data_IF_609853999416
#
_entry.id   IF_609853999416
#
_cell.length_a   1.000
_cell.length_b   1.000
_cell.length_c   1.000
_cell.angle_alpha   90.00
_cell.angle_beta   90.00
_cell.angle_gamma   90.00
#
_symmetry.space_group_name_H-M   'P 1'
#
loop_
_entity.id
_entity.type
_entity.pdbx_description
1 polymer ?
#
# COMPACT_ATOMS: atom_id res chain seq x y z
N UNK A 1 -8.63 6.33 -7.08
CA UNK A 1 -7.65 5.84 -8.40
C UNK A 1 -6.38 5.65 -7.94
N UNK A 2 -5.48 5.09 -9.26
CA UNK A 2 -4.01 4.82 -8.83
C UNK A 2 -3.38 6.33 -8.67
N UNK A 3 -2.61 6.73 -7.42
CA UNK A 3 -1.96 7.13 -6.95
C UNK A 3 -0.50 6.84 -6.97
N UNK A 4 0.40 7.75 -6.82
CA UNK A 4 1.81 8.32 -6.82
C UNK A 4 2.36 7.12 -5.74
N UNK A 5 1.87 7.12 -4.45
CA UNK A 5 1.79 6.32 -3.58
C UNK A 5 1.65 4.71 -3.88
N UNK A 6 0.91 4.35 -4.49
CA UNK A 6 0.61 3.03 -5.21
C UNK A 6 1.59 2.50 -5.87
N UNK A 7 2.15 3.23 -6.81
CA UNK A 7 3.48 2.82 -7.70
C UNK A 7 4.26 3.06 -7.04
N UNK A 8 4.56 3.72 -5.58
CA UNK A 8 6.30 3.90 -5.53
C UNK A 8 6.04 2.16 -4.12
N UNK A 9 4.59 2.37 -3.78
CA UNK A 9 4.80 1.20 -2.83
C UNK A 9 4.66 -0.14 -3.59
N UNK A 10 4.51 -0.40 -5.07
CA UNK A 10 3.92 -1.43 -5.62
C UNK A 10 5.48 -2.04 -6.12
N UNK A 11 6.69 -1.54 -6.35
CA UNK A 11 7.95 -0.73 -6.64
C UNK A 11 8.99 -1.27 -5.44
N UNK A 12 8.60 -0.88 -4.69
CA UNK A 12 9.27 -1.13 -3.22
C UNK A 12 9.84 0.05 -3.12
N UNK A 13 9.84 1.12 -3.21
CA UNK A 13 10.30 2.32 -3.11
C UNK A 13 10.32 2.97 -2.08
N UNK A 14 10.87 2.17 -1.00
CA UNK A 14 10.88 2.98 0.56
C UNK A 14 10.67 4.51 0.60
N UNK A 15 12.07 4.83 0.22
CA UNK A 15 12.45 6.54 0.51
C UNK A 15 11.56 7.32 -0.31
N UNK A 16 10.94 6.77 -1.59
CA UNK A 16 10.11 7.69 -1.72
C UNK A 16 8.43 7.72 -1.34
N UNK A 17 8.15 6.51 -0.69
CA UNK A 17 7.07 6.00 0.19
C UNK A 17 6.67 7.18 0.97
N UNK A 18 8.34 7.21 1.77
CA UNK A 18 8.56 8.16 3.10
C UNK A 18 8.24 9.58 2.66
N UNK A 19 9.28 9.96 1.64
CA UNK A 19 8.79 11.59 1.04
C UNK A 19 7.39 11.51 0.54
N UNK A 20 6.57 11.04 0.10
CA UNK A 20 4.60 10.87 -0.33
C UNK A 20 4.28 11.09 1.14
N UNK A 21 4.31 10.21 2.06
CA UNK A 21 3.89 10.32 3.47
C UNK A 21 4.39 11.65 4.04
N UNK A 22 5.32 11.59 4.09
CA UNK A 22 5.96 13.38 4.69
C UNK A 22 4.90 14.60 4.15
N UNK A 23 4.67 14.45 2.83
CA UNK A 23 3.68 15.27 1.82
C UNK A 23 2.33 15.10 1.79
N UNK A 24 1.60 14.66 2.83
CA UNK A 24 0.52 14.05 3.56
C UNK A 24 -0.20 13.14 2.40
N UNK A 25 0.39 12.58 1.33
CA UNK A 25 -0.36 11.23 0.61
C UNK A 25 -0.61 10.48 1.76
N UNK A 26 -1.95 9.76 1.20
CA UNK A 26 -2.87 9.24 1.44
C UNK A 26 -2.85 7.73 1.83
N UNK A 27 -2.04 7.07 2.77
CA UNK A 27 -2.04 6.01 2.48
C UNK A 27 -2.74 5.06 2.42
N UNK A 28 -4.30 5.37 3.03
CA UNK A 28 -5.37 4.18 3.12
C UNK A 28 -5.81 4.63 1.58
N UNK A 29 -5.60 5.46 0.53
CA UNK A 29 -6.26 5.24 -0.87
C UNK A 29 -6.39 4.44 -1.45
N UNK A 30 -7.93 4.05 -1.40
CA UNK A 30 -7.91 3.22 -2.41
C UNK A 30 -8.71 3.46 -3.99
N UNK A 31 -8.15 2.11 -4.69
CA UNK A 31 -9.10 2.77 -6.37
C UNK A 31 -10.13 2.27 -5.96
N UNK A 32 -10.47 2.07 -7.67
CA UNK A 32 -12.48 1.44 -7.42
C UNK A 32 -12.73 0.50 -7.28
N UNK A 33 -11.29 -0.11 -7.61
CA UNK A 33 -11.58 -1.47 -6.71
C UNK A 33 -11.44 -2.17 -5.74
N UNK A 34 -10.40 -1.31 -4.91
CA UNK A 34 -10.31 -1.49 -3.52
C UNK A 34 -8.79 -1.61 -3.26
N UNK A 35 -7.95 -1.65 -4.22
CA UNK A 35 -6.46 -1.87 -3.57
C UNK A 35 -6.34 -0.70 -3.38
N UNK A 36 -5.05 -0.91 -2.41
CA UNK A 36 -4.34 -0.06 -1.68
C UNK A 36 -3.29 0.29 -1.46
N UNK A 37 -2.52 0.95 -1.19
CA UNK A 37 -0.56 1.18 -1.35
C UNK A 37 -0.06 -0.36 -0.42
N UNK A 38 -0.39 -0.73 0.69
CA UNK A 38 -0.12 -1.93 1.26
C UNK A 38 -0.75 -3.21 0.79
N UNK A 39 -1.78 -3.17 -0.22
CA UNK A 39 -2.17 -4.30 -1.10
C UNK A 39 -1.09 -4.63 -2.24
N UNK A 40 -0.84 -3.54 -2.59
CA UNK A 40 0.16 -3.84 -3.66
C UNK A 40 2.04 -3.95 -3.71
N UNK A 41 1.90 -3.27 -2.30
CA UNK A 41 3.27 -3.60 -1.47
C UNK A 41 2.88 -5.16 -1.15
N UNK A 42 2.79 -5.47 -0.42
CA UNK A 42 2.48 -7.14 0.57
C UNK A 42 2.07 -8.11 -1.01
N UNK A 43 1.50 -7.92 -2.24
CA UNK A 43 1.36 -8.40 -3.38
C UNK A 43 3.03 -8.65 -3.95
N UNK A 44 3.63 -7.26 -3.90
CA UNK A 44 4.60 -7.58 -4.84
C UNK A 44 6.14 -8.06 -3.89
N UNK A 45 5.60 -8.24 -2.24
CA UNK A 45 7.41 -9.37 -1.24
C UNK A 45 7.34 -7.60 -0.54
N UNK A 46 7.22 -6.69 -0.63
CA UNK A 46 7.86 -5.77 -0.21
C UNK A 46 7.81 -5.34 1.53
N UNK A 47 8.64 -6.28 2.07
CA UNK A 47 7.99 -5.96 3.32
C UNK A 47 8.46 -5.15 4.25
N UNK A 48 9.36 -4.05 3.72
CA UNK A 48 9.76 -2.61 4.79
C UNK A 48 9.01 -1.88 4.28
N UNK A 49 8.13 -1.63 2.98
CA UNK A 49 7.44 -0.89 3.04
C UNK A 49 6.23 -1.48 3.81
N UNK A 50 5.77 -2.71 3.46
CA UNK A 50 4.28 -2.87 4.41
C UNK A 50 4.29 -2.42 6.06
N UNK A 51 5.69 -2.70 6.66
CA UNK A 51 5.90 -2.32 7.55
C UNK A 51 5.45 -0.95 7.78
N UNK A 52 6.59 0.33 7.12
CA UNK A 52 6.32 1.70 6.86
C UNK A 52 4.96 1.91 7.10
N UNK A 53 4.20 1.49 5.90
CA UNK A 53 2.55 1.90 6.12
C UNK A 53 1.49 1.35 7.24
N UNK A 54 2.40 0.35 7.48
CA UNK A 54 1.74 -0.07 9.12
C UNK A 54 1.78 0.82 10.19
N UNK A 55 3.05 1.47 10.76
CA UNK A 55 3.58 2.38 11.17
C UNK A 55 2.32 3.74 10.81
N UNK A 56 2.30 3.64 10.09
CA UNK A 56 1.36 5.22 9.51
C UNK A 56 0.24 4.41 9.26
N UNK A 57 -0.67 3.63 10.20
CA UNK A 57 -2.33 3.76 10.16
C UNK A 57 -2.54 2.35 9.41
N UNK A 58 -1.90 2.19 8.04
CA UNK A 58 -2.57 1.52 6.78
C UNK A 58 -3.62 0.06 7.46
N UNK A 59 -4.23 0.00 6.94
CA UNK A 59 -5.36 -1.60 7.29
C UNK A 59 -4.38 -2.75 6.99
N UNK A 60 -3.89 -3.55 7.22
CA UNK A 60 -3.30 -4.41 6.76
C UNK A 60 -3.89 -5.61 6.19
N UNK A 61 -5.36 -5.66 6.50
CA UNK A 61 -6.53 -6.48 6.24
C UNK A 61 -7.94 -5.81 5.37
N UNK A 62 -6.92 -4.44 4.04
CA UNK A 62 -7.55 -3.83 3.01
C UNK A 62 -7.74 -5.17 2.18
N UNK A 63 -8.95 -4.89 1.63
CA UNK A 63 -8.95 -6.30 0.42
C UNK A 63 -9.36 -5.19 -0.72
N UNK A 64 -8.74 -6.19 -1.74
CA UNK A 64 -9.69 -5.95 -2.99
C UNK A 64 -11.46 -6.02 -2.82
N UNK A 65 -12.10 -5.33 -4.20
CA UNK A 65 -13.51 -5.33 -3.85
C UNK A 65 -13.85 -6.71 -4.19
N UNK A 66 -12.81 -8.01 -4.43
CA UNK A 66 -13.40 -9.35 -4.20
C UNK A 66 -13.16 -10.28 -3.08
N UNK A 67 -13.31 -9.54 -2.19
CA UNK A 67 -12.39 -10.14 -0.68
C UNK A 67 -11.19 -11.00 -0.67
N UNK A 68 -10.13 -10.58 -1.70
CA UNK A 68 -8.88 -10.99 -1.63
C UNK A 68 -8.39 -10.43 -0.99
N UNK A 69 -7.56 -10.65 1.02
CA UNK A 69 -6.69 -10.33 1.23
C UNK A 69 -5.77 -10.35 0.59
N UNK A 70 -4.34 -9.65 1.20
CA UNK A 70 -3.47 -9.27 0.68
C UNK A 70 -1.92 -10.40 1.37
N UNK A 71 -2.93 -10.58 2.45
CA UNK A 71 -2.31 -11.95 3.58
C UNK A 71 -1.98 -13.08 2.43
N UNK A 72 -3.06 -13.61 1.47
CA UNK A 72 -3.26 -14.37 1.55
C UNK A 72 -2.68 -14.68 0.30
N UNK A 73 -1.96 -13.99 -0.26
CA UNK A 73 -0.97 -14.12 -1.63
C UNK A 73 0.32 -14.20 -1.36
N UNK A 74 1.05 -13.71 0.46
CA UNK A 74 2.39 -13.74 0.88
C UNK A 74 2.97 -15.49 0.85
#
# INVERSE_FOLDING_TARGET
>A
GITPIHVACGNGHLEVVKLLIENEADVKAATKNGITPIYVACQNGHLEVVKLLTENEADVNATRSNGFTPIFIA
#
